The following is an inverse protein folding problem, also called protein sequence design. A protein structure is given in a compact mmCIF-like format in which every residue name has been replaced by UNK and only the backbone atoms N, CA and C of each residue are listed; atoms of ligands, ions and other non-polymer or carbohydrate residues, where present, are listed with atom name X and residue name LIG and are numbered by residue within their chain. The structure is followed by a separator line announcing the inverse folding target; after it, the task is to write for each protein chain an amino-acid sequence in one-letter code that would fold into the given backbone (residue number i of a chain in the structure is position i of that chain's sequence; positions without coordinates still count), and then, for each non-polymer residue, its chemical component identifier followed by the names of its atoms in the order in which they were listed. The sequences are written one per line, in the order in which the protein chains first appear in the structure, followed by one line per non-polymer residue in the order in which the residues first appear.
data_IF_643171442993
#
_entry.id   IF_643171442993
#
_cell.length_a   1.000
_cell.length_b   1.000
_cell.length_c   1.000
_cell.angle_alpha   90.00
_cell.angle_beta   90.00
_cell.angle_gamma   90.00
#
_symmetry.space_group_name_H-M   'P 1'
#
loop_
_entity.id
_entity.type
_entity.pdbx_description
1 polymer ?
#
# COMPACT_ATOMS: atom_id res chain seq x y z
N UNK A 1 -0.79 5.06 -17.53
CA UNK A 1 -0.92 4.49 -15.63
C UNK A 1 -2.05 5.74 -15.10
N UNK A 2 -2.92 5.35 -14.47
CA UNK A 2 -3.95 5.72 -13.90
C UNK A 2 -3.51 5.87 -12.37
N UNK A 3 -3.62 7.10 -11.64
CA UNK A 3 -3.12 6.71 -10.13
C UNK A 3 -4.32 7.38 -9.34
N UNK A 4 -5.07 6.70 -8.43
CA UNK A 4 -6.17 6.93 -7.99
C UNK A 4 -5.88 6.65 -6.82
N UNK A 5 -6.10 7.97 -5.83
CA UNK A 5 -6.21 8.38 -4.37
C UNK A 5 -7.12 7.06 -3.25
N UNK A 6 -7.36 6.12 -2.81
CA UNK A 6 -7.74 5.31 -2.12
C UNK A 6 -7.95 5.79 -0.66
N UNK A 7 -6.81 6.47 -0.12
CA UNK A 7 -6.96 6.95 1.47
C UNK A 7 -6.17 8.14 1.61
N UNK A 8 -6.46 8.76 2.45
CA UNK A 8 -5.28 9.68 2.93
C UNK A 8 -5.50 9.96 4.71
N UNK A 9 -4.67 9.92 5.71
CA UNK A 9 -4.63 9.35 6.85
C UNK A 9 -3.40 9.39 7.61
N UNK A 10 -3.72 9.96 8.68
CA UNK A 10 -2.66 10.41 9.59
C UNK A 10 -2.80 9.21 10.77
N UNK A 11 -1.59 8.16 11.44
CA UNK A 11 -1.73 7.73 12.28
C UNK A 11 -0.53 8.23 13.36
N UNK A 12 -1.36 8.59 14.05
CA UNK A 12 -0.42 8.71 15.59
C UNK A 12 -0.02 7.88 16.09
N UNK A 13 1.39 7.87 15.85
CA UNK A 13 2.12 7.02 17.30
C UNK A 13 3.25 7.66 18.29
N UNK A 14 2.27 7.36 19.43
CA UNK A 14 3.10 8.37 20.37
C UNK A 14 3.19 9.95 20.28
N UNK A 15 3.57 10.49 20.25
CA UNK A 15 3.98 11.94 19.99
C UNK A 15 4.30 12.55 18.25
N UNK A 16 4.95 11.16 17.85
CA UNK A 16 4.44 11.21 16.07
C UNK A 16 3.28 10.73 15.41
N UNK A 17 3.20 11.95 14.60
CA UNK A 17 1.82 11.77 13.68
C UNK A 17 2.76 11.75 12.22
N UNK A 18 2.78 10.27 11.64
CA UNK A 18 2.68 9.81 10.60
C UNK A 18 1.51 9.91 9.38
N UNK A 19 1.97 10.40 8.56
CA UNK A 19 0.83 10.51 7.55
C UNK A 19 1.48 9.43 6.34
N UNK A 20 0.10 8.88 6.00
CA UNK A 20 0.36 7.78 4.97
C UNK A 20 -0.54 8.39 3.54
N UNK A 21 -0.40 8.06 2.66
CA UNK A 21 -1.42 7.80 1.49
C UNK A 21 -1.42 6.82 0.81
N UNK A 22 -2.30 5.89 0.40
CA UNK A 22 -2.80 4.93 -0.31
C UNK A 22 -3.26 5.00 -1.50
N UNK A 23 -2.56 4.89 -2.59
CA UNK A 23 -3.67 4.85 -3.90
C UNK A 23 -3.64 3.43 -4.57
N UNK A 24 -4.61 3.44 -5.45
CA UNK A 24 -4.58 2.58 -6.39
C UNK A 24 -3.68 3.23 -7.88
N UNK A 25 -3.13 2.05 -8.54
CA UNK A 25 -2.24 1.97 -9.74
C UNK A 25 -3.08 1.06 -10.20
N UNK A 26 -3.37 1.33 -11.68
CA UNK A 26 -3.77 0.59 -12.70
C UNK A 26 -3.21 1.40 -13.96
N UNK A 27 -2.49 0.26 -14.95
CA UNK A 27 -2.21 0.65 -16.30
C UNK A 27 -2.46 -0.85 -17.13
N UNK A 28 -2.07 -0.15 -18.75
CA UNK A 28 -2.72 -1.66 -19.40
C UNK A 28 -2.02 -3.00 -19.32
N UNK A 29 -1.26 -3.02 -18.13
CA UNK A 29 -0.25 -4.58 -17.77
C UNK A 29 -0.49 -4.86 -16.75
N UNK A 30 -0.46 -3.95 -15.29
CA UNK A 30 -0.71 -4.46 -13.93
C UNK A 30 -1.91 -3.69 -12.91
N UNK A 31 -2.10 -4.15 -12.12
CA UNK A 31 -2.43 -3.64 -10.79
C UNK A 31 -1.80 -4.09 -9.37
N UNK A 32 -1.27 -2.62 -8.90
CA UNK A 32 -0.76 -2.89 -7.65
C UNK A 32 -1.20 -0.90 -6.50
N UNK A 33 -0.87 -1.37 -5.59
CA UNK A 33 -1.29 -0.19 -4.58
C UNK A 33 0.13 0.77 -4.27
N UNK A 34 0.17 1.63 -4.14
CA UNK A 34 1.63 2.50 -3.86
C UNK A 34 0.84 2.62 -1.94
N UNK A 35 1.64 2.90 -1.30
CA UNK A 35 1.49 3.01 0.11
C UNK A 35 3.04 4.24 0.45
N UNK A 36 2.70 5.76 0.32
CA UNK A 36 3.59 6.54 0.62
C UNK A 36 3.78 7.00 2.16
N UNK A 37 4.85 6.85 3.04
CA UNK A 37 4.58 7.35 4.29
C UNK A 37 5.74 7.74 4.51
N UNK A 38 6.07 8.65 5.10
CA UNK A 38 7.32 9.57 5.48
C UNK A 38 8.01 10.21 4.28
N UNK A 39 9.24 8.95 4.01
CA UNK A 39 10.07 9.10 3.14
C UNK A 39 10.33 8.37 2.20
N UNK A 40 9.42 6.99 2.30
CA UNK A 40 9.28 5.82 2.01
C UNK A 40 8.32 5.19 0.65
N UNK A 41 7.84 4.94 -0.34
CA UNK A 41 7.03 4.37 -0.73
C UNK A 41 7.50 2.27 -0.88
N UNK A 42 6.25 2.06 -0.60
CA UNK A 42 6.03 0.50 -0.72
C UNK A 42 4.92 0.20 -1.79
N UNK A 43 5.25 -0.36 -3.16
CA UNK A 43 4.81 -0.60 -3.91
C UNK A 43 3.94 -1.92 -3.78
N UNK A 44 2.95 -2.23 -3.73
CA UNK A 44 2.44 -3.79 -3.05
C UNK A 44 1.52 -4.41 -4.52
N UNK A 45 1.27 -5.49 -4.46
CA UNK A 45 0.66 -6.70 -5.37
C UNK A 45 0.52 -7.68 -4.29
N UNK A 46 -0.97 -8.37 -4.91
CA UNK A 46 -1.18 -9.70 -4.70
C UNK A 46 -0.49 -10.64 -5.20
N UNK A 47 0.24 -11.78 -4.94
CA UNK A 47 0.45 -13.02 -5.58
C UNK A 47 -0.53 -13.68 -6.30
N UNK A 48 -0.48 -14.98 -6.75
CA UNK A 48 -1.40 -15.76 -7.52
C UNK A 48 -2.09 -16.72 -6.61
N UNK A 49 -1.75 -16.85 -5.48
CA UNK A 49 -2.21 -16.94 -4.11
C UNK A 49 -2.97 -16.07 -2.85
N UNK A 50 -3.06 -15.23 -3.14
CA UNK A 50 -3.63 -13.71 -2.59
C UNK A 50 -2.87 -13.07 -1.45
N UNK A 51 -1.69 -13.44 -0.97
CA UNK A 51 -0.79 -12.79 -0.39
C UNK A 51 -0.13 -11.39 -0.71
N UNK A 52 0.07 -10.48 -0.21
CA UNK A 52 1.10 -9.26 -0.13
C UNK A 52 2.30 -9.88 -0.49
N UNK A 53 2.42 -9.35 -1.86
CA UNK A 53 4.38 -8.97 -1.96
C UNK A 53 3.80 -7.57 -2.41
N UNK A 54 5.72 -7.33 -2.54
CA UNK A 54 6.18 -6.32 -3.27
C UNK A 54 6.17 -6.67 -4.69
N UNK A 55 6.30 -5.26 -5.70
CA UNK A 55 6.15 -5.11 -7.28
C UNK A 55 7.06 -6.50 -8.25
N UNK A 56 8.06 -6.94 -7.21
CA UNK A 56 9.51 -7.77 -7.25
C UNK A 56 9.20 -8.98 -6.63
N UNK A 57 7.92 -9.19 -6.35
CA UNK A 57 7.78 -11.01 -5.25
C UNK A 57 8.73 -10.64 -4.10
N UNK A 58 9.17 -9.74 -3.53
CA UNK A 58 9.69 -9.33 -2.20
C UNK A 58 8.39 -9.28 -1.30
N UNK A 59 9.59 -10.08 -0.33
CA UNK A 59 8.83 -10.13 1.06
C UNK A 59 9.29 -9.76 2.51
N UNK A 60 8.61 -9.10 3.06
CA UNK A 60 8.92 -8.49 4.06
C UNK A 60 7.80 -8.07 5.20
N UNK A 61 8.44 -7.79 6.61
CA UNK A 61 7.09 -7.25 7.61
C UNK A 61 5.86 -6.31 7.16
N UNK A 62 6.96 -5.33 6.84
CA UNK A 62 6.53 -3.83 6.34
C UNK A 62 5.63 -4.03 5.09
N UNK A 63 5.62 -5.12 4.37
CA UNK A 63 5.23 -5.58 3.04
C UNK A 63 3.84 -6.05 3.54
N UNK A 64 3.84 -6.66 4.26
CA UNK A 64 2.52 -7.35 4.97
C UNK A 64 1.83 -6.35 5.67
N UNK A 65 2.49 -5.44 6.67
CA UNK A 65 2.02 -4.66 7.12
C UNK A 65 0.87 -4.06 6.59
N UNK A 66 1.63 -3.23 5.71
CA UNK A 66 1.13 -2.30 4.23
C UNK A 66 0.11 -2.60 3.50
N UNK A 67 -0.17 -4.18 3.37
CA UNK A 67 -1.02 -4.38 2.76
C UNK A 67 -2.12 -5.46 3.19
N UNK A 68 -1.93 -5.24 4.63
CA UNK A 68 -3.28 -5.33 5.50
C UNK A 68 -3.84 -4.17 5.58
N UNK A 69 -2.84 -3.04 5.73
CA UNK A 69 -3.54 -1.78 5.50
C UNK A 69 -4.58 -1.18 4.26
N UNK A 70 -4.53 -1.99 3.41
CA UNK A 70 -4.90 -1.70 2.02
C UNK A 70 -6.13 -2.24 1.97
N UNK A 71 -6.50 -3.71 2.20
CA UNK A 71 -7.33 -4.71 2.74
C UNK A 71 -8.53 -3.89 3.65
N UNK A 72 -7.99 -3.14 4.70
CA UNK A 72 -8.58 -3.05 5.44
C UNK A 72 -9.66 -1.60 4.46
N UNK A 73 -8.92 -0.50 3.82
CA UNK A 73 -9.26 0.59 3.14
C UNK A 73 -10.42 0.06 2.38
N UNK A 74 -9.78 -1.08 1.34
CA UNK A 74 -11.07 -1.92 0.22
C UNK A 74 -12.25 -2.48 0.54
N UNK A 75 -11.96 -2.27 2.10
CA UNK A 75 -13.55 -3.13 2.77
C UNK A 75 -14.01 -2.22 3.06
N UNK A 76 -13.95 -0.92 3.54
CA UNK A 76 -15.12 -0.25 4.15
C UNK A 76 -15.31 1.27 3.10
#
# INVERSE_FOLDING_TARGET
MTKTVLARQSWKIKETEINYLVYAISDEQSEYYEVEILHETFRLKKDALGNWTGLDGELSDDIRKWGEVVDMILRN
#
